data_IF_674474553089
#
_entry.id   IF_674474553089
#
_cell.length_a   1.000
_cell.length_b   1.000
_cell.length_c   1.000
_cell.angle_alpha   90.00
_cell.angle_beta   90.00
_cell.angle_gamma   90.00
#
_symmetry.space_group_name_H-M   'P 1'
#
loop_
_entity.id
_entity.type
_entity.pdbx_description
1 polymer ?
#
# COMPACT_ATOMS: atom_id res chain seq x y z
N UNK A 1 -0.96 22.68 2.25
CA UNK A 1 -0.64 21.29 2.98
C UNK A 1 -0.79 20.23 2.64
N UNK A 2 -0.08 19.32 2.28
CA UNK A 2 -0.09 18.40 1.56
C UNK A 2 -0.99 17.28 1.91
N UNK A 3 -1.54 16.82 0.70
CA UNK A 3 -2.51 16.01 0.75
C UNK A 3 -1.73 14.29 1.03
N UNK A 4 -2.40 13.42 2.42
CA UNK A 4 -1.90 12.05 2.39
C UNK A 4 -1.93 11.25 1.07
N UNK A 5 -1.16 10.55 1.26
CA UNK A 5 -0.84 9.39 -0.18
C UNK A 5 -0.87 8.03 0.64
N UNK A 6 -2.10 7.51 0.34
CA UNK A 6 -1.88 5.70 0.77
C UNK A 6 -1.82 5.12 -0.51
N UNK A 7 -0.92 3.76 -0.30
CA UNK A 7 -0.71 2.94 -1.38
C UNK A 7 -1.01 1.67 -1.20
N UNK A 8 -1.82 1.01 -1.90
CA UNK A 8 -2.37 -0.30 -2.02
C UNK A 8 -1.52 -1.04 -2.70
N UNK A 9 -0.56 -2.32 -2.11
CA UNK A 9 -0.28 -2.98 -3.02
C UNK A 9 -1.26 -4.65 -3.09
N UNK A 10 -1.32 -4.79 -4.08
CA UNK A 10 -2.15 -6.09 -4.31
C UNK A 10 -3.67 -5.86 -4.03
N UNK A 11 -4.57 -5.39 -5.40
CA UNK A 11 -5.73 -5.19 -5.85
C UNK A 11 -6.72 -6.84 -6.23
N UNK A 12 -6.03 -7.96 -5.49
CA UNK A 12 -6.67 -9.06 -6.31
C UNK A 12 -8.62 -8.77 -5.90
N UNK A 13 -9.55 -9.81 -6.04
CA UNK A 13 -11.02 -9.69 -5.67
C UNK A 13 -11.27 -9.72 -3.94
N UNK A 14 -10.29 -10.13 -3.59
CA UNK A 14 -10.57 -9.93 -2.11
C UNK A 14 -10.24 -8.72 -1.25
N UNK A 15 -9.52 -7.56 -1.96
CA UNK A 15 -9.72 -6.14 -1.68
C UNK A 15 -10.63 -5.13 -2.05
N UNK A 16 -11.60 -5.65 -2.48
CA UNK A 16 -12.62 -4.88 -3.47
C UNK A 16 -12.91 -3.89 -2.34
N UNK A 17 -13.61 -4.53 -1.62
CA UNK A 17 -14.15 -3.59 -0.43
C UNK A 17 -13.09 -3.07 0.10
N UNK A 18 -12.09 -2.71 0.21
CA UNK A 18 -10.84 -1.59 0.59
C UNK A 18 -10.33 -0.92 -0.66
N UNK A 19 -10.56 -1.23 -1.63
CA UNK A 19 -10.19 -0.27 -3.20
C UNK A 19 -11.55 -0.03 -3.28
N UNK A 20 -12.64 0.12 -2.68
CA UNK A 20 -13.47 1.00 -2.63
C UNK A 20 -13.78 1.72 -1.71
N UNK A 21 -13.75 1.45 -0.38
CA UNK A 21 -13.23 2.11 1.04
C UNK A 21 -12.32 3.62 0.33
N UNK A 22 -11.27 2.79 0.17
CA UNK A 22 -10.29 4.27 -0.17
C UNK A 22 -10.49 4.98 -1.15
N UNK A 23 -11.28 4.86 -2.21
CA UNK A 23 -11.50 5.74 -3.47
C UNK A 23 -12.20 6.72 -2.93
N UNK A 24 -13.64 6.07 -2.08
CA UNK A 24 -14.55 6.97 -0.90
C UNK A 24 -14.38 8.31 -0.82
N UNK A 25 -13.10 7.89 0.29
CA UNK A 25 -12.02 8.83 0.90
C UNK A 25 -11.39 9.43 0.02
N UNK A 26 -10.99 9.16 -0.87
CA UNK A 26 -10.20 9.65 -2.22
C UNK A 26 -11.15 11.29 -2.33
N UNK A 27 -12.35 10.52 -3.21
CA UNK A 27 -13.80 11.36 -3.27
C UNK A 27 -13.87 12.38 -2.33
N UNK A 28 -13.89 12.03 -1.45
CA UNK A 28 -14.18 13.06 -0.24
C UNK A 28 -12.71 13.95 0.25
N UNK A 29 -12.04 13.98 -0.69
CA UNK A 29 -10.89 14.59 -0.25
C UNK A 29 -10.02 14.50 0.79
N UNK A 30 -10.01 13.06 1.24
CA UNK A 30 -9.65 12.49 2.84
C UNK A 30 -7.85 12.40 2.49
N UNK A 31 -7.84 11.86 1.14
CA UNK A 31 -6.10 11.44 1.13
C UNK A 31 -6.66 10.85 -0.33
N UNK A 32 -4.92 11.16 -1.19
CA UNK A 32 -5.12 10.48 -2.61
C UNK A 32 -4.40 9.14 -2.66
N UNK A 33 -4.60 7.97 -3.83
CA UNK A 33 -4.77 6.76 -3.37
C UNK A 33 -4.10 6.12 -4.95
N UNK A 34 -2.72 5.43 -4.11
CA UNK A 34 -2.34 5.21 -5.52
C UNK A 34 -2.58 3.03 -5.35
N UNK A 35 -3.16 2.78 -6.56
CA UNK A 35 -3.07 0.96 -6.02
C UNK A 35 -2.20 0.27 -7.34
N UNK A 36 -1.26 -0.59 -6.69
CA UNK A 36 -0.36 -1.08 -7.20
C UNK A 36 -0.74 -2.73 -7.64
N UNK A 37 -0.73 -2.86 -8.95
CA UNK A 37 -0.83 -5.06 -8.94
C UNK A 37 -0.16 -4.88 -10.45
N UNK A 38 -0.22 -5.96 -10.60
CA UNK A 38 0.41 -7.03 -11.89
C UNK A 38 -0.68 -6.68 -12.84
N UNK A 39 -1.99 -6.84 -12.65
CA UNK A 39 -2.89 -6.58 -13.45
C UNK A 39 -4.27 -5.41 -12.90
N UNK A 40 -4.15 -4.53 -12.97
CA UNK A 40 -4.71 -3.45 -12.81
C UNK A 40 -6.27 -2.93 -14.03
N UNK A 41 -6.59 -3.86 -15.09
CA UNK A 41 -7.05 -3.19 -15.95
C UNK A 41 -8.54 -3.22 -15.80
N UNK A 42 -9.04 -3.92 -14.72
CA UNK A 42 -10.54 -3.59 -14.13
C UNK A 42 -10.90 -2.27 -13.33
N UNK A 43 -9.97 -2.22 -12.95
CA UNK A 43 -9.82 -0.94 -11.77
C UNK A 43 -9.94 0.09 -12.56
N UNK A 44 -9.03 0.53 -13.66
CA UNK A 44 -8.99 1.64 -14.29
C UNK A 44 -10.03 1.83 -15.26
N UNK A 45 -10.95 0.14 -15.55
CA UNK A 45 -12.23 0.53 -16.37
C UNK A 45 -13.04 0.89 -15.46
N UNK A 46 -13.31 0.62 -14.08
CA UNK A 46 -14.28 1.24 -13.17
C UNK A 46 -14.11 2.91 -12.51
N UNK A 47 -12.65 3.21 -11.74
CA UNK A 47 -12.21 4.11 -11.90
C UNK A 47 -10.92 5.08 -11.98
N UNK A 48 -10.67 4.39 -13.77
CA UNK A 48 -9.99 5.39 -13.81
C UNK A 48 -9.67 7.01 -14.65
N UNK A 49 -11.12 7.68 -14.33
CA UNK A 49 -10.92 8.85 -14.73
C UNK A 49 -10.87 9.56 -13.48
N UNK A 50 -11.16 8.77 -12.53
CA UNK A 50 -10.78 9.89 -11.19
C UNK A 50 -9.57 10.09 -11.15
N UNK A 51 -9.26 11.69 -10.87
CA UNK A 51 -7.57 12.73 -11.06
C UNK A 51 -6.70 11.70 -9.49
N UNK A 52 -7.80 11.45 -7.95
CA UNK A 52 -7.34 11.14 -7.22
C UNK A 52 -6.95 10.18 -6.48
N UNK A 53 -7.38 8.70 -7.30
CA UNK A 53 -6.56 7.76 -8.01
C UNK A 53 -6.14 7.02 -8.98
N UNK A 54 -4.68 6.62 -8.89
CA UNK A 54 -3.88 5.75 -9.83
C UNK A 54 -3.91 4.84 -9.57
N UNK A 55 -4.10 3.86 -10.92
CA UNK A 55 -3.46 2.32 -10.74
C UNK A 55 -2.49 2.21 -12.09
N UNK A 56 -1.69 1.83 -11.06
CA UNK A 56 -0.03 1.28 -11.35
C UNK A 56 -0.30 -0.29 -11.85
N UNK A 57 0.05 -0.69 -12.62
CA UNK A 57 0.65 -2.00 -13.23
C UNK A 57 1.87 -2.13 -13.14
N UNK A 58 2.36 -3.03 -11.69
CA UNK A 58 3.72 -3.56 -11.85
C UNK A 58 4.05 -4.44 -10.43
N UNK A 59 5.66 -5.11 -10.73
CA UNK A 59 5.48 -6.41 -9.87
C UNK A 59 5.95 -5.90 -8.36
N UNK A 60 5.30 -6.01 -7.70
CA UNK A 60 5.97 -5.51 -5.75
C UNK A 60 7.63 -6.23 -5.72
N UNK A 61 7.54 -7.40 -6.23
CA UNK A 61 8.82 -8.12 -6.09
C UNK A 61 10.02 -6.97 -6.76
N UNK A 62 9.92 -6.46 -8.00
CA UNK A 62 10.84 -5.08 -8.48
C UNK A 62 11.01 -4.41 -7.14
N UNK A 63 12.54 -3.79 -6.57
CA UNK A 63 12.66 -3.54 -5.09
C UNK A 63 12.23 -1.99 -5.82
N UNK A 64 12.87 -1.66 -6.80
CA UNK A 64 13.27 -0.05 -7.55
C UNK A 64 11.44 0.11 -7.66
N UNK A 65 10.76 -0.53 -8.32
CA UNK A 65 9.03 -0.05 -7.81
C UNK A 65 8.65 -0.11 -6.76
N UNK A 66 8.97 -0.86 -5.77
CA UNK A 66 8.73 -1.10 -4.78
C UNK A 66 8.80 0.21 -3.77
N UNK A 67 10.11 0.53 -3.84
CA UNK A 67 10.79 1.83 -3.20
C UNK A 67 9.63 3.03 -3.56
N UNK A 68 9.65 3.44 -4.97
CA UNK A 68 9.43 4.60 -5.84
C UNK A 68 7.83 4.75 -5.05
N UNK A 69 6.77 3.78 -4.82
CA UNK A 69 5.71 3.73 -4.89
C UNK A 69 5.51 4.15 -2.91
N UNK A 70 6.69 3.20 -2.23
CA UNK A 70 6.60 3.92 -0.40
C UNK A 70 7.22 5.06 -0.43
N UNK A 71 8.63 5.97 -0.74
CA UNK A 71 8.83 6.60 -0.68
C UNK A 71 8.20 8.13 -0.30
N UNK A 72 6.84 7.96 -1.43
CA UNK A 72 6.03 9.51 -0.94
C UNK A 72 5.34 9.42 -0.72
N UNK A 73 4.71 7.98 0.14
CA UNK A 73 3.45 7.68 1.00
C UNK A 73 3.32 7.90 2.27
N UNK A 74 2.33 8.11 2.65
CA UNK A 74 1.66 8.33 4.21
C UNK A 74 1.65 7.02 5.17
N UNK A 75 0.94 6.20 4.56
CA UNK A 75 0.57 4.80 4.87
C UNK A 75 0.87 4.08 3.78
N UNK A 76 1.02 2.64 3.71
CA UNK A 76 0.96 1.41 2.77
C UNK A 76 -0.20 0.02 3.71
N UNK A 77 -1.04 -0.42 2.54
CA UNK A 77 -1.37 -1.18 2.90
C UNK A 77 -1.24 -2.09 1.70
N UNK A 78 -0.46 -3.25 2.27
CA UNK A 78 -0.26 -4.71 1.30
C UNK A 78 -1.37 -5.88 1.60
N UNK A 79 -2.21 -6.19 0.80
CA UNK A 79 -2.79 -7.25 0.62
C UNK A 79 -2.03 -8.26 -0.20
N UNK A 80 -0.98 -8.30 -0.84
CA UNK A 80 0.34 -9.44 -1.18
C UNK A 80 -0.08 -10.61 -0.78
N UNK A 81 0.40 -11.38 -1.35
CA UNK A 81 0.29 -12.66 -0.68
C UNK A 81 1.19 -12.65 0.89
N UNK A 82 1.01 -13.61 1.89
CA UNK A 82 2.04 -12.96 3.08
C UNK A 82 3.71 -13.77 2.92
N UNK A 83 3.69 -14.26 2.06
CA UNK A 83 5.46 -14.74 1.78
C UNK A 83 5.86 -12.98 1.15
N UNK A 84 5.09 -12.58 0.91
CA UNK A 84 5.70 -10.64 0.62
C UNK A 84 5.79 -9.76 1.53
N UNK A 85 5.21 -10.17 2.61
CA UNK A 85 5.00 -8.86 3.68
C UNK A 85 5.72 -8.28 4.10
N UNK A 86 6.84 -9.64 4.36
CA UNK A 86 7.93 -8.89 5.39
C UNK A 86 9.02 -7.34 4.38
N UNK A 87 9.36 -7.98 3.16
CA UNK A 87 9.55 -7.03 2.04
C UNK A 87 9.14 -5.60 2.13
N UNK A 88 7.68 -5.76 2.50
CA UNK A 88 7.26 -3.91 2.15
C UNK A 88 7.18 -3.87 3.87
N UNK A 89 6.90 -4.50 4.75
CA UNK A 89 7.33 -3.87 5.96
C UNK A 89 8.70 -3.50 6.47
N UNK A 90 9.92 -3.82 5.80
CA UNK A 90 10.87 -3.75 6.24
C UNK A 90 11.17 -2.39 5.20
N UNK A 91 10.73 -2.27 3.60
CA UNK A 91 11.04 -0.71 3.13
C UNK A 91 9.93 -0.36 4.02
N UNK A 92 9.17 0.11 4.46
CA UNK A 92 8.32 1.03 4.89
C UNK A 92 8.95 1.49 6.23
N UNK A 93 9.53 0.62 7.18
CA UNK A 93 10.20 1.03 8.52
C UNK A 93 11.57 2.11 7.63
N UNK A 94 12.55 1.16 6.89
CA UNK A 94 13.06 2.29 6.05
C UNK A 94 13.42 3.55 6.08
N UNK A 95 11.81 3.66 4.86
CA UNK A 95 11.47 4.89 4.62
C UNK A 95 10.84 5.41 5.92
N UNK A 96 10.14 5.19 6.89
CA UNK A 96 9.61 6.01 7.88
C UNK A 96 7.77 6.02 7.71
N UNK A 97 7.46 4.80 6.81
CA UNK A 97 6.09 5.12 6.66
C UNK A 97 5.04 3.92 6.98
N UNK A 98 4.31 3.92 7.50
CA UNK A 98 3.42 3.83 8.49
C UNK A 98 2.60 2.16 7.47
N UNK A 99 2.20 0.98 7.86
CA UNK A 99 2.26 0.12 6.71
C UNK A 99 1.56 -0.93 7.76
N UNK A 100 -0.09 -1.20 7.13
CA UNK A 100 -1.22 -2.30 7.61
C UNK A 100 -0.77 -3.53 6.73
N UNK A 101 -0.90 -4.86 7.56
CA UNK A 101 -1.17 -5.50 6.98
C UNK A 101 -2.46 -6.42 7.40
N UNK A 102 -3.36 -7.10 6.73
CA UNK A 102 -4.95 -7.87 6.99
C UNK A 102 -4.14 -8.94 7.68
N UNK A 103 -3.04 -10.04 6.93
CA UNK A 103 -2.66 -10.69 7.05
C UNK A 103 -2.32 -11.35 8.89
N UNK A 104 -2.56 -12.15 9.44
CA UNK A 104 -1.76 -12.48 10.54
C UNK A 104 0.17 -11.69 10.05
N UNK A 105 0.57 -11.74 11.83
CA UNK A 105 1.78 -11.65 12.06
C UNK A 105 2.92 -12.47 11.50
N UNK A 106 3.36 -12.75 10.83
CA UNK A 106 4.64 -13.72 10.61
C UNK A 106 5.66 -13.37 11.45
N UNK A 107 6.93 -14.78 11.45
CA UNK A 107 7.80 -14.80 12.56
C UNK A 107 8.63 -13.60 11.86
N UNK A 108 8.85 -12.91 10.54
CA UNK A 108 9.55 -11.90 9.98
C UNK A 108 8.98 -11.11 10.34
N UNK A 109 8.09 -10.31 10.31
CA UNK A 109 6.94 -9.37 10.55
C UNK A 109 7.39 -8.74 11.86
N UNK A 110 7.22 -10.28 13.03
CA UNK A 110 7.39 -9.76 14.61
C UNK A 110 8.25 -9.37 15.27
N UNK A 111 9.44 -9.83 13.90
CA UNK A 111 11.03 -9.51 14.54
C UNK A 111 10.98 -8.12 14.00
N UNK A 112 10.66 -7.60 12.99
CA UNK A 112 10.74 -6.21 13.13
C UNK A 112 9.92 -5.43 13.72
N UNK A 113 8.99 -5.85 14.73
CA UNK A 113 8.12 -5.25 15.36
C UNK A 113 9.12 -3.92 16.52
N UNK A 114 9.92 -4.48 17.21
CA UNK A 114 10.41 -3.50 17.56
C UNK A 114 11.21 -2.36 16.69
N UNK A 115 11.98 -2.73 15.99
CA UNK A 115 12.72 -1.90 14.89
C UNK A 115 11.40 -0.91 14.66
N UNK A 116 10.35 -1.20 14.45
CA UNK A 116 9.12 -0.26 14.02
C UNK A 116 8.93 1.34 14.69
N UNK A 117 8.94 0.08 16.26
CA UNK A 117 8.65 1.21 17.25
C UNK A 117 9.85 2.37 17.57
N UNK A 118 11.28 1.75 17.25
CA UNK A 118 12.21 2.80 17.41
C UNK A 118 12.20 3.93 16.69
N UNK A 119 11.67 3.28 15.05
CA UNK A 119 11.82 4.40 13.83
C UNK A 119 10.50 4.87 14.22
N UNK A 120 9.31 5.01 14.99
CA UNK A 120 8.24 5.55 15.04
C UNK A 120 6.96 4.81 13.50
N UNK A 121 7.25 4.15 13.15
CA UNK A 121 6.66 3.26 12.58
C UNK A 121 5.18 2.40 12.85
N UNK A 122 3.73 2.64 12.48
CA UNK A 122 3.15 1.92 12.81
C UNK A 122 3.07 0.39 12.06
N UNK A 123 3.07 -0.84 12.30
CA UNK A 123 3.25 -1.90 11.50
C UNK A 123 1.97 -2.72 12.04
#
# INVERSE_FOLDING_TARGET
MEMKKIVLFGAGRSARHLVSFLVEGALLGKWNVVVADTHVNHWVEEYGHLNEVKFVAGDANNVEFRHELINHSSLVVSMLPAFMHAEVVKDCINFHVHVFTPSYVSPEVNAMHELALQEGVLV
#
